data_IF_773370771353
#
_entry.id   IF_773370771353
#
_cell.length_a   1.000
_cell.length_b   1.000
_cell.length_c   1.000
_cell.angle_alpha   90.00
_cell.angle_beta   90.00
_cell.angle_gamma   90.00
#
_symmetry.space_group_name_H-M   'P 1'
#
loop_
_entity.id
_entity.type
_entity.pdbx_description
1 polymer ?
#
# COMPACT_ATOMS: atom_id res chain seq x y z
N UNK A 1 7.87 -0.21 14.13
CA UNK A 1 6.85 1.35 14.06
C UNK A 1 8.15 2.60 13.96
N UNK A 2 8.72 3.01 15.00
CA UNK A 2 10.02 3.56 14.98
C UNK A 2 10.76 3.68 13.35
N UNK A 3 11.35 2.62 13.42
CA UNK A 3 12.35 2.06 12.36
C UNK A 3 11.69 2.81 10.68
N UNK A 4 10.42 2.31 10.58
CA UNK A 4 9.63 2.24 9.78
C UNK A 4 8.73 3.84 9.51
N UNK A 5 8.58 4.34 10.28
CA UNK A 5 8.71 6.30 10.14
C UNK A 5 9.69 6.81 10.17
N UNK A 6 10.71 6.75 10.04
CA UNK A 6 11.95 6.76 9.79
C UNK A 6 12.35 6.86 8.33
N UNK A 7 11.65 5.55 7.65
CA UNK A 7 11.88 5.42 6.39
C UNK A 7 11.47 6.39 5.65
N UNK A 8 10.16 6.70 5.91
CA UNK A 8 9.13 7.84 5.02
C UNK A 8 9.53 9.26 5.33
N UNK A 9 10.73 9.57 5.66
CA UNK A 9 11.00 11.13 6.03
C UNK A 9 11.61 11.85 4.95
N UNK A 10 12.06 13.18 5.37
CA UNK A 10 12.46 14.21 4.07
C UNK A 10 11.59 14.37 2.71
N UNK A 11 12.84 14.01 1.74
CA UNK A 11 12.02 13.72 0.41
C UNK A 11 12.09 12.42 -0.13
N UNK A 12 11.53 11.66 0.69
CA UNK A 12 11.14 10.20 0.41
C UNK A 12 9.44 10.27 0.03
N UNK A 13 8.57 10.43 0.69
CA UNK A 13 7.13 11.05 0.21
C UNK A 13 7.04 11.01 -0.97
N UNK A 14 7.82 12.39 -1.34
CA UNK A 14 8.30 12.73 -3.48
C UNK A 14 8.70 11.55 -3.94
N UNK A 15 9.62 11.20 -3.57
CA UNK A 15 10.22 9.84 -4.67
C UNK A 15 9.46 8.69 -4.79
N UNK A 16 8.53 8.55 -3.99
CA UNK A 16 7.87 7.28 -3.45
C UNK A 16 6.38 8.07 -4.13
N UNK A 17 6.23 8.71 -4.12
CA UNK A 17 4.41 9.35 -5.11
C UNK A 17 4.98 9.79 -6.49
N UNK A 18 6.47 10.20 -6.94
CA UNK A 18 6.66 10.34 -8.32
C UNK A 18 7.15 9.03 -8.93
N UNK A 19 7.88 8.32 -8.10
CA UNK A 19 8.09 6.81 -9.17
C UNK A 19 7.94 5.68 -8.61
N UNK A 20 7.35 5.50 -7.31
CA UNK A 20 6.85 3.99 -6.73
C UNK A 20 5.63 4.10 -7.12
N UNK A 21 4.68 4.89 -6.36
CA UNK A 21 3.10 5.28 -6.77
C UNK A 21 2.63 4.78 -8.23
N UNK A 22 2.66 5.23 -9.36
CA UNK A 22 2.50 5.10 -10.63
C UNK A 22 3.38 3.70 -11.15
N UNK A 23 3.65 3.18 -10.47
CA UNK A 23 4.63 1.74 -10.82
C UNK A 23 4.16 0.76 -10.51
N UNK A 24 3.55 0.84 -8.63
CA UNK A 24 3.37 -0.04 -8.12
C UNK A 24 1.76 -0.35 -7.44
N UNK A 25 1.14 0.93 -7.49
CA UNK A 25 0.46 1.35 -6.72
C UNK A 25 -0.93 1.73 -7.58
N UNK A 26 -0.94 2.73 -8.29
CA UNK A 26 -2.10 3.20 -9.04
C UNK A 26 -3.08 2.48 -9.46
N UNK A 27 -2.43 0.94 -10.59
CA UNK A 27 -3.34 -0.22 -10.98
C UNK A 27 -4.61 -0.76 -9.79
N UNK A 28 -3.86 -0.68 -8.84
CA UNK A 28 -4.34 -1.55 -7.45
C UNK A 28 -5.74 -0.32 -7.19
N UNK A 29 -5.19 0.88 -6.71
CA UNK A 29 -5.65 2.03 -6.32
C UNK A 29 -6.96 2.22 -6.97
N UNK A 30 -7.09 2.06 -8.66
CA UNK A 30 -8.26 2.22 -9.35
C UNK A 30 -9.28 1.43 -9.70
N UNK A 31 -8.53 -0.24 -9.05
CA UNK A 31 -9.60 -1.39 -9.20
C UNK A 31 -10.28 -1.18 -7.66
N UNK A 32 -9.42 -0.70 -6.74
CA UNK A 32 -10.22 -0.77 -4.87
C UNK A 32 -11.08 0.38 -5.19
N UNK A 33 -10.49 1.53 -5.38
CA UNK A 33 -12.15 2.56 -5.97
C UNK A 33 -13.43 1.77 -6.87
N UNK A 34 -13.15 1.43 -7.75
CA UNK A 34 -14.01 1.35 -8.75
C UNK A 34 -14.75 -0.25 -8.14
N UNK A 35 -14.67 -0.54 -7.03
CA UNK A 35 -15.49 -1.71 -6.47
C UNK A 35 -16.12 -0.98 -5.73
N UNK A 36 -15.87 0.49 -5.17
CA UNK A 36 -16.65 1.14 -4.29
C UNK A 36 -17.08 2.04 -4.81
N UNK A 37 -17.29 2.03 -6.30
CA UNK A 37 -18.64 3.04 -6.73
C UNK A 37 -19.92 3.44 -6.68
N UNK A 38 -20.20 2.05 -6.07
CA UNK A 38 -21.69 1.59 -5.88
C UNK A 38 -22.32 2.78 -4.43
N UNK A 39 -21.39 2.97 -3.68
CA UNK A 39 -21.07 3.89 -2.45
C UNK A 39 -21.92 5.40 -2.75
N UNK A 40 -22.67 5.47 -2.47
CA UNK A 40 -23.69 7.35 -2.44
C UNK A 40 -23.74 7.58 -1.78
N UNK A 41 -23.32 7.18 -0.15
CA UNK A 41 -23.94 8.20 0.77
C UNK A 41 -22.77 7.44 1.87
N UNK A 42 -22.66 8.41 3.13
CA UNK A 42 -21.71 7.97 4.48
C UNK A 42 -20.51 7.95 4.31
N UNK A 43 -19.67 7.78 5.27
CA UNK A 43 -18.25 8.30 5.82
C UNK A 43 -17.59 6.89 4.89
N UNK A 44 -16.71 7.06 4.67
CA UNK A 44 -15.77 6.15 4.17
C UNK A 44 -14.12 6.22 4.99
N UNK A 45 -13.69 4.97 5.64
CA UNK A 45 -12.55 5.37 6.22
C UNK A 45 -11.35 4.79 5.23
N UNK A 46 -10.17 5.72 5.06
CA UNK A 46 -9.57 5.11 4.82
C UNK A 46 -7.97 4.62 5.20
N UNK A 47 -7.33 3.52 5.53
CA UNK A 47 -6.51 3.26 7.05
C UNK A 47 -4.63 3.29 5.92
N UNK A 48 -3.58 3.63 6.51
CA UNK A 48 -2.74 4.05 5.88
C UNK A 48 -2.95 3.78 4.67
N UNK A 49 -3.22 5.78 4.29
CA UNK A 49 -3.16 6.39 3.22
C UNK A 49 -1.87 6.42 2.16
N UNK A 50 -0.88 6.63 3.04
CA UNK A 50 0.65 7.14 2.82
C UNK A 50 0.32 8.26 1.85
N UNK A 51 0.91 8.98 0.81
CA UNK A 51 0.76 10.29 0.16
C UNK A 51 -0.54 10.20 -1.11
N UNK A 52 -1.80 9.43 -0.78
CA UNK A 52 -2.84 9.36 -0.84
C UNK A 52 -3.88 9.13 -2.46
N UNK A 53 -2.91 7.79 -3.12
CA UNK A 53 -3.31 7.49 -4.08
C UNK A 53 -4.81 6.74 -4.10
N UNK A 54 -4.83 5.72 -3.32
CA UNK A 54 -5.93 5.52 -3.22
C UNK A 54 -7.20 6.33 -2.90
N UNK A 55 -6.96 7.19 -1.79
CA UNK A 55 -7.84 8.72 -1.67
C UNK A 55 -7.79 9.24 -2.97
N UNK A 56 -7.01 9.79 -3.69
CA UNK A 56 -7.13 10.11 -5.67
C UNK A 56 -8.26 9.55 -5.86
N UNK A 57 -8.03 8.27 -6.13
CA UNK A 57 -8.71 7.16 -7.00
C UNK A 57 -10.38 7.35 -6.37
N UNK A 58 -10.58 7.16 -5.02
CA UNK A 58 -11.82 7.28 -4.63
C UNK A 58 -12.73 8.64 -4.79
N UNK A 59 -12.05 9.65 -4.50
CA UNK A 59 -12.17 11.05 -4.70
C UNK A 59 -13.11 11.11 -6.25
N UNK A 60 -12.31 10.80 -7.23
CA UNK A 60 -12.54 10.66 -8.41
C UNK A 60 -14.07 9.93 -9.04
N UNK A 61 -14.08 8.77 -8.09
CA UNK A 61 -15.39 8.01 -8.63
C UNK A 61 -16.59 7.89 -7.15
N UNK A 62 -16.38 8.23 -6.38
CA UNK A 62 -17.19 8.69 -4.80
C UNK A 62 -18.05 9.82 -5.31
N UNK A 63 -19.44 10.23 -4.91
CA UNK A 63 -20.15 11.58 -5.15
C UNK A 63 -19.47 12.53 -4.04
N UNK A 64 -20.04 13.64 -3.86
CA UNK A 64 -19.78 14.00 -2.94
C UNK A 64 -20.55 13.89 -1.39
N UNK A 65 -21.53 13.22 -1.77
CA UNK A 65 -22.17 12.93 -0.71
C UNK A 65 -21.49 12.02 0.50
N UNK A 66 -20.58 11.19 -0.40
CA UNK A 66 -19.38 10.25 0.57
C UNK A 66 -18.65 11.26 1.21
N UNK A 67 -18.19 11.58 2.58
CA UNK A 67 -17.37 11.79 3.49
C UNK A 67 -16.08 10.86 3.33
N UNK A 68 -14.73 11.57 3.06
CA UNK A 68 -13.34 10.38 2.86
C UNK A 68 -12.76 11.16 4.04
N UNK A 69 -12.30 10.40 4.89
CA UNK A 69 -11.66 10.30 6.01
C UNK A 69 -10.40 9.40 5.66
N UNK A 70 -9.03 9.84 5.37
CA UNK A 70 -7.74 9.08 5.05
C UNK A 70 -7.28 9.57 6.44
N UNK A 71 -6.39 8.41 6.59
CA UNK A 71 -5.85 8.25 8.40
C UNK A 71 -4.38 7.41 7.98
N UNK A 72 -3.36 8.02 7.86
CA UNK A 72 -1.93 7.57 8.40
C UNK A 72 -1.12 7.67 9.39
N UNK A 73 -0.50 6.74 9.62
CA UNK A 73 0.65 6.52 10.74
C UNK A 73 1.73 8.24 11.30
N UNK A 74 1.80 8.22 9.97
CA UNK A 74 3.50 8.99 9.42
C UNK A 74 2.84 10.36 8.66
N UNK A 75 2.83 11.65 9.53
CA UNK A 75 2.25 12.57 9.36
C UNK A 75 2.81 12.99 7.87
N UNK A 76 4.52 12.77 7.75
CA UNK A 76 5.01 13.25 6.23
C UNK A 76 4.32 12.90 5.10
N UNK A 77 3.89 11.64 5.02
CA UNK A 77 2.92 11.29 4.21
C UNK A 77 1.83 11.82 3.80
N UNK A 78 1.31 12.14 5.26
CA UNK A 78 -0.39 12.83 4.54
C UNK A 78 -0.09 14.58 4.40
N UNK A 79 1.29 14.76 4.49
CA UNK A 79 2.05 16.51 4.09
C UNK A 79 1.72 16.39 3.02
N UNK A 80 2.32 15.17 2.09
CA UNK A 80 2.37 15.15 0.38
C UNK A 80 0.95 14.56 -0.11
N UNK A 81 0.13 13.98 0.81
CA UNK A 81 -1.29 13.48 -0.10
C UNK A 81 -2.04 14.65 -0.52
N UNK A 82 -1.95 16.26 0.77
CA UNK A 82 -2.12 17.36 0.78
C UNK A 82 -1.91 18.32 -0.60
N UNK A 83 -0.77 17.90 -0.75
CA UNK A 83 0.00 18.51 -2.12
C UNK A 83 -0.81 18.49 -3.53
N UNK A 84 -2.26 17.30 -3.36
CA UNK A 84 -2.25 16.74 -4.68
C UNK A 84 -4.23 17.54 -4.56
N UNK A 85 -4.18 18.10 -5.95
CA UNK A 85 -5.33 19.09 -6.57
C UNK A 85 -6.84 18.35 -6.38
N UNK A 86 -7.70 18.48 -5.81
CA UNK A 86 -9.07 17.80 -5.73
C UNK A 86 -9.35 16.93 -4.87
N UNK A 87 -8.30 17.36 -3.46
CA UNK A 87 -9.14 16.72 -2.37
C UNK A 87 -9.31 17.43 -1.34
N UNK A 88 -9.82 18.44 -1.74
CA UNK A 88 -10.17 19.85 -0.97
C UNK A 88 -11.30 18.96 0.59
N UNK A 89 -11.96 18.01 0.13
CA UNK A 89 -13.53 17.92 0.57
C UNK A 89 -12.97 16.09 1.39
N UNK A 90 -11.24 16.25 1.14
CA UNK A 90 -10.93 15.03 2.16
C UNK A 90 -10.55 15.45 3.78
N UNK A 91 -10.51 14.56 4.65
CA UNK A 91 -10.28 14.77 6.00
C UNK A 91 -9.22 13.64 6.24
N UNK A 92 -8.44 14.76 6.37
CA UNK A 92 -6.86 13.93 6.96
C UNK A 92 -6.48 14.22 8.33
N UNK A 93 -6.20 12.76 8.64
CA UNK A 93 -6.24 12.49 10.06
C UNK A 93 -4.45 11.61 10.31
N UNK A 94 -3.50 11.99 11.99
CA UNK A 94 -2.73 11.03 11.99
C UNK A 94 -3.52 10.25 12.85
N UNK A 95 -2.83 9.05 12.27
CA UNK A 95 -3.92 7.62 13.47
C UNK A 95 -3.28 6.66 13.46
N UNK A 96 -3.14 5.63 14.32
CA UNK A 96 -2.81 4.45 14.39
C UNK A 96 -4.25 3.47 13.82
N UNK A 97 -4.19 1.84 13.14
CA UNK A 97 -5.09 1.17 12.83
C UNK A 97 -5.19 0.33 13.83
N UNK A 98 -4.66 0.33 15.04
CA UNK A 98 -4.52 -0.46 15.87
C UNK A 98 -5.45 0.39 16.91
N UNK A 99 -5.63 1.70 17.50
CA UNK A 99 -5.96 2.73 18.37
C UNK A 99 -6.74 3.56 17.73
N UNK A 100 -7.83 3.46 16.95
CA UNK A 100 -8.73 4.21 16.08
C UNK A 100 -9.43 5.11 16.86
N UNK A 101 -9.12 6.42 16.41
CA UNK A 101 -9.43 7.75 17.17
C UNK A 101 -10.84 8.41 16.72
N UNK A 102 -11.85 7.65 16.31
CA UNK A 102 -13.14 7.29 16.09
C UNK A 102 -14.55 6.71 16.69
N UNK A 103 -15.12 7.40 16.76
CA UNK A 103 -16.70 6.02 17.96
C UNK A 103 -16.74 4.69 17.28
N UNK A 104 -17.74 3.98 17.69
CA UNK A 104 -17.88 2.80 17.09
C UNK A 104 -18.81 3.15 15.94
N UNK A 105 -19.36 2.44 15.22
CA UNK A 105 -20.27 1.97 14.27
C UNK A 105 -20.07 3.43 13.04
N UNK A 106 -18.86 3.88 13.34
CA UNK A 106 -19.45 5.68 11.93
C UNK A 106 -19.11 4.84 10.92
N UNK A 107 -18.47 4.14 9.80
CA UNK A 107 -17.98 4.36 8.93
C UNK A 107 -19.22 3.03 8.47
N UNK A 108 -19.12 3.04 7.02
CA UNK A 108 -19.90 1.85 6.28
C UNK A 108 -18.63 1.10 5.19
N UNK A 109 -18.17 2.20 5.33
CA UNK A 109 -16.71 0.97 4.50
C UNK A 109 -15.48 1.79 5.01
N UNK A 110 -14.50 0.64 5.24
CA UNK A 110 -13.05 1.01 5.27
C UNK A 110 -12.49 0.15 4.42
N UNK A 111 -11.37 0.93 3.75
CA UNK A 111 -10.17 0.50 3.08
C UNK A 111 -8.68 0.96 3.58
N UNK A 112 -7.80 -0.12 2.70
CA UNK A 112 -6.52 -0.35 3.23
C UNK A 112 -5.61 -0.97 1.87
N UNK A 113 -4.80 0.30 1.60
CA UNK A 113 -4.29 -0.64 0.58
C UNK A 113 -2.65 -0.74 0.64
N UNK A 114 -2.12 -2.04 0.47
CA UNK A 114 -1.17 -2.47 1.05
C UNK A 114 -0.11 -1.95 1.74
N UNK A 115 -1.18 -1.55 3.50
CA UNK A 115 -0.89 -1.10 4.31
C UNK A 115 -0.52 -1.97 5.62
N UNK A 116 -1.72 -3.07 5.30
CA UNK A 116 -2.29 -3.87 6.63
C UNK A 116 -0.87 -4.72 6.81
N UNK A 117 -0.02 -5.35 5.97
CA UNK A 117 0.94 -5.65 6.29
C UNK A 117 2.22 -5.24 7.20
N UNK A 118 2.35 -4.21 7.58
CA UNK A 118 3.06 -3.48 8.17
C UNK A 118 2.64 -2.90 9.99
N UNK A 119 1.60 -3.55 10.27
CA UNK A 119 0.61 -3.17 11.18
C UNK A 119 1.05 -4.63 12.28
N UNK A 120 1.96 -4.20 13.53
CA UNK A 120 2.70 -5.27 14.30
C UNK A 120 1.28 -6.09 14.77
N UNK A 121 0.10 -5.61 15.12
CA UNK A 121 -0.55 -6.45 15.80
C UNK A 121 -1.61 -6.40 14.40
N UNK A 122 -1.95 -7.14 13.82
CA UNK A 122 -3.04 -6.99 12.90
C UNK A 122 -4.40 -7.72 13.25
N UNK A 123 -4.26 -8.63 14.50
CA UNK A 123 -5.69 -8.59 14.74
C UNK A 123 -6.17 -7.67 15.24
N UNK A 124 -5.39 -6.53 16.58
CA UNK A 124 -5.70 -5.45 16.90
C UNK A 124 -6.40 -4.78 15.82
N UNK A 125 -5.82 -4.54 14.82
CA UNK A 125 -6.11 -3.49 13.50
C UNK A 125 -7.31 -3.64 13.18
N UNK A 126 -7.72 -5.52 12.86
CA UNK A 126 -8.80 -5.76 12.38
C UNK A 126 -10.33 -5.42 13.46
N UNK A 127 -9.73 -5.45 14.56
CA UNK A 127 -10.72 -5.26 16.17
C UNK A 127 -11.13 -4.21 15.84
N UNK A 128 -9.88 -3.09 15.60
CA UNK A 128 -10.18 -1.45 15.79
C UNK A 128 -11.47 -1.34 14.32
N UNK A 129 -10.85 -1.67 13.10
CA UNK A 129 -11.39 -1.94 12.22
C UNK A 129 -13.26 -2.12 12.02
N UNK A 130 -13.13 -3.29 12.74
CA UNK A 130 -14.17 -3.74 12.78
C UNK A 130 -15.32 -3.02 14.17
N UNK A 131 -14.96 -2.28 15.20
CA UNK A 131 -14.88 -1.38 16.26
C UNK A 131 -15.78 -0.02 15.37
N UNK A 132 -14.85 0.63 14.57
CA UNK A 132 -15.53 1.47 13.70
C UNK A 132 -16.35 1.14 12.53
N UNK A 133 -16.58 0.02 12.14
CA UNK A 133 -17.91 -0.10 10.99
C UNK A 133 -18.73 -0.13 11.52
N UNK A 134 -19.99 0.22 10.48
CA UNK A 134 -21.14 0.14 11.26
C UNK A 134 -21.76 -1.63 10.96
N UNK A 135 -22.72 -2.04 11.79
CA UNK A 135 -23.39 -3.07 11.45
C UNK A 135 -23.38 -3.11 10.07
N UNK A 136 -22.99 -4.63 9.34
CA UNK A 136 -22.98 -4.84 7.62
C UNK A 136 -22.15 -4.29 6.79
N UNK A 137 -21.18 -2.87 7.74
CA UNK A 137 -20.01 -2.75 6.60
C UNK A 137 -19.21 -3.11 6.44
N UNK A 138 -18.43 -2.89 5.68
CA UNK A 138 -17.31 -3.39 4.73
C UNK A 138 -15.99 -3.10 4.96
N UNK A 139 -14.61 -3.98 4.91
CA UNK A 139 -13.64 -3.72 4.73
C UNK A 139 -13.10 -4.31 3.75
N UNK A 140 -12.34 -3.78 2.85
CA UNK A 140 -11.66 -3.81 1.92
C UNK A 140 -10.44 -3.42 1.73
N UNK A 141 -9.62 -4.85 1.69
CA UNK A 141 -7.59 -4.24 1.77
C UNK A 141 -7.37 -5.30 0.29
N UNK A 142 -5.75 -4.81 0.24
CA UNK A 142 -5.42 -5.43 -0.69
C UNK A 142 -3.55 -5.41 -0.03
N UNK A 143 -3.03 -7.08 0.16
CA UNK A 143 -1.66 -7.19 0.44
C UNK A 143 -0.98 -7.94 -1.01
N UNK A 144 0.42 -7.59 -1.32
CA UNK A 144 0.86 -8.35 -2.06
C UNK A 144 0.58 -9.56 -2.41
N UNK A 145 0.31 -9.98 -3.19
CA UNK A 145 0.31 -11.51 -3.61
C UNK A 145 1.67 -12.17 -4.40
N UNK A 146 1.67 -13.22 -5.45
CA UNK A 146 2.94 -13.89 -5.70
C UNK A 146 3.57 -12.75 -6.36
N UNK A 147 4.94 -12.62 -5.80
CA UNK A 147 6.19 -11.85 -6.94
C UNK A 147 6.97 -12.38 -7.60
N UNK A 148 6.69 -13.53 -8.22
CA UNK A 148 7.47 -14.41 -9.41
C UNK A 148 7.42 -13.41 -10.39
N UNK A 149 8.15 -13.55 -11.01
CA UNK A 149 8.50 -12.56 -12.69
C UNK A 149 8.33 -11.06 -12.46
N UNK A 150 7.92 -10.50 -11.29
CA UNK A 150 7.49 -9.37 -11.17
C UNK A 150 9.32 -8.33 -10.97
N UNK A 151 9.00 -7.11 -11.77
CA UNK A 151 10.39 -6.60 -11.70
C UNK A 151 10.78 -5.95 -10.02
N UNK A 152 9.77 -5.99 -8.98
CA UNK A 152 10.17 -5.43 -7.88
C UNK A 152 10.92 -6.87 -7.29
N UNK A 153 10.50 -7.96 -7.49
CA UNK A 153 11.20 -9.28 -6.58
C UNK A 153 13.09 -9.43 -7.46
N UNK A 154 13.25 -8.82 -8.76
CA UNK A 154 14.20 -8.99 -9.18
C UNK A 154 15.19 -7.97 -9.10
N UNK A 155 14.11 -6.63 -8.60
CA UNK A 155 14.87 -5.49 -7.71
C UNK A 155 15.45 -5.94 -5.96
N UNK A 156 14.32 -6.68 -5.31
CA UNK A 156 14.69 -7.15 -4.39
C UNK A 156 16.17 -7.72 -4.18
N UNK A 157 16.00 -8.78 -5.25
CA UNK A 157 17.07 -10.04 -5.30
C UNK A 157 18.29 -9.15 -5.78
N UNK A 158 18.45 -8.32 -6.21
CA UNK A 158 19.94 -7.43 -6.85
C UNK A 158 19.96 -6.84 -5.77
N UNK A 159 18.99 -6.05 -4.88
CA UNK A 159 19.70 -5.22 -3.71
C UNK A 159 20.19 -5.73 -2.58
N UNK A 160 19.67 -7.23 -2.27
CA UNK A 160 20.10 -8.03 -1.59
C UNK A 160 21.41 -9.12 -1.62
N UNK A 161 21.47 -9.25 -2.78
CA UNK A 161 23.11 -9.93 -3.68
C UNK A 161 24.02 -8.65 -2.99
N UNK A 162 24.04 -6.99 -4.00
CA UNK A 162 24.97 -6.09 -3.43
C UNK A 162 25.15 -5.77 -2.06
N UNK A 163 23.91 -5.99 -0.77
CA UNK A 163 24.03 -5.94 0.62
C UNK A 163 24.30 -6.98 1.09
N UNK A 164 24.90 -8.18 0.78
CA UNK A 164 25.20 -9.57 1.43
C UNK A 164 23.82 -10.10 2.11
N UNK A 165 22.95 -9.55 2.03
CA UNK A 165 21.75 -9.91 2.83
C UNK A 165 20.22 -10.88 2.29
N UNK A 166 19.07 -11.48 2.58
CA UNK A 166 18.20 -12.24 2.62
C UNK A 166 17.47 -11.03 2.07
N UNK A 167 17.01 -10.97 0.43
CA UNK A 167 16.08 -10.00 -0.03
C UNK A 167 14.93 -9.78 0.59
N UNK A 168 14.61 -10.53 1.15
CA UNK A 168 13.10 -11.11 2.32
C UNK A 168 13.00 -10.48 3.21
N UNK A 169 14.59 -10.58 3.62
CA UNK A 169 14.75 -9.10 4.94
C UNK A 169 14.81 -7.55 5.08
N UNK A 170 14.62 -7.45 3.61
CA UNK A 170 14.83 -5.59 3.09
C UNK A 170 13.29 -5.21 2.85
N UNK A 171 12.26 -6.03 3.36
CA UNK A 171 11.14 -5.52 2.69
C UNK A 171 10.22 -6.15 3.90
N UNK A 172 8.73 -5.16 3.94
CA UNK A 172 8.07 -5.41 4.52
C UNK A 172 7.69 -7.28 4.80
N UNK A 173 7.59 -7.75 6.27
CA UNK A 173 6.67 -9.23 5.59
C UNK A 173 5.57 -9.47 4.70
N UNK A 174 5.76 -10.89 4.57
CA UNK A 174 5.17 -11.14 3.23
C UNK A 174 3.43 -11.69 4.85
N UNK A 175 2.74 -11.50 3.92
CA UNK A 175 1.37 -11.13 4.60
C UNK A 175 -0.40 -12.10 3.21
N UNK A 176 0.66 -12.91 2.99
CA UNK A 176 -0.28 -13.96 1.51
C UNK A 176 -0.93 -14.77 2.17
N UNK A 177 -0.71 -15.57 2.94
CA UNK A 177 -1.43 -16.68 3.07
C UNK A 177 -3.12 -16.55 3.79
N UNK A 178 -3.51 -17.01 2.65
CA UNK A 178 -5.19 -17.41 2.80
C UNK A 178 -5.77 -17.63 4.15
N UNK A 179 -5.28 -18.43 4.48
CA UNK A 179 -6.10 -19.30 5.73
C UNK A 179 -5.59 -18.20 7.07
N UNK A 180 -4.46 -17.80 6.97
CA UNK A 180 -3.71 -17.21 7.96
C UNK A 180 -4.90 -15.81 7.81
N UNK A 181 -5.15 -15.23 6.94
CA UNK A 181 -6.05 -14.04 6.71
C UNK A 181 -7.17 -13.93 7.01
N UNK A 182 -7.96 -15.47 6.98
CA UNK A 182 -9.66 -15.88 6.77
C UNK A 182 -9.26 -15.81 8.40
N UNK A 183 -8.29 -16.70 9.24
CA UNK A 183 -8.22 -16.83 10.78
C UNK A 183 -7.79 -15.55 11.45
N UNK A 184 -7.27 -14.32 11.10
CA UNK A 184 -7.26 -13.19 11.70
C UNK A 184 -8.73 -12.53 11.51
N UNK A 185 -8.84 -12.43 10.62
CA UNK A 185 -10.33 -11.85 10.26
C UNK A 185 -11.24 -12.37 11.42
N UNK A 186 -11.51 -13.72 11.12
CA UNK A 186 -12.78 -14.46 11.88
C UNK A 186 -12.18 -14.27 13.55
N UNK A 187 -10.76 -14.30 13.98
CA UNK A 187 -10.88 -13.93 15.01
C UNK A 187 -11.17 -12.61 15.55
N UNK A 188 -11.14 -11.54 14.72
CA UNK A 188 -11.33 -9.99 15.13
C UNK A 188 -12.83 -9.80 14.85
N UNK A 189 -13.75 -10.91 14.75
CA UNK A 189 -15.11 -10.57 13.95
C UNK A 189 -16.00 -10.79 13.04
N UNK A 190 -15.08 -10.73 11.79
CA UNK A 190 -15.31 -10.52 10.70
C UNK A 190 -16.53 -11.63 10.01
N UNK A 191 -17.50 -11.05 9.24
CA UNK A 191 -18.03 -12.85 8.57
C UNK A 191 -17.98 -12.46 7.21
N UNK A 192 -18.18 -13.30 5.65
CA UNK A 192 -18.18 -13.26 4.60
C UNK A 192 -17.07 -13.11 3.96
N UNK A 193 -16.13 -13.52 4.62
CA UNK A 193 -14.48 -13.19 4.18
C UNK A 193 -14.27 -13.54 2.35
N UNK A 194 -14.29 -12.77 1.48
CA UNK A 194 -13.64 -13.22 0.20
C UNK A 194 -12.61 -12.59 -0.10
N UNK A 195 -11.96 -13.62 -0.49
CA UNK A 195 -10.07 -13.23 -1.38
C UNK A 195 -10.13 -13.63 -2.91
N UNK A 196 -9.37 -12.72 -3.95
CA UNK A 196 -9.23 -12.57 -4.62
C UNK A 196 -8.10 -12.17 -5.46
N UNK A 197 -7.69 -13.16 -5.98
CA UNK A 197 -6.54 -12.73 -6.93
C UNK A 197 -6.45 -12.10 -7.89
N UNK A 198 -6.15 -10.67 -8.08
CA UNK A 198 -6.02 -9.40 -8.57
C UNK A 198 -4.30 -9.62 -9.21
N UNK A 199 -4.24 -9.62 -10.65
CA UNK A 199 -3.14 -9.19 -11.88
C UNK A 199 -3.71 -7.97 -12.32
N UNK A 200 -2.01 -7.20 -12.25
CA UNK A 200 -2.11 -5.92 -13.11
C UNK A 200 -0.87 -5.95 -13.56
N UNK A 201 -0.18 -5.18 -14.51
CA UNK A 201 0.84 -5.14 -15.40
C UNK A 201 1.71 -3.50 -14.89
N UNK A 202 2.71 -3.65 -14.27
CA UNK A 202 3.48 -2.54 -13.78
C UNK A 202 3.79 -2.06 -14.99
N UNK A 203 3.86 -0.53 -14.97
CA UNK A 203 4.23 0.16 -16.79
C UNK A 203 5.53 1.27 -16.26
N UNK A 204 6.65 0.95 -16.30
CA UNK A 204 7.65 2.05 -16.63
C UNK A 204 8.38 2.48 -17.77
N UNK A 205 8.54 3.65 -18.00
CA UNK A 205 9.32 4.31 -19.49
C UNK A 205 10.35 3.51 -19.52
N UNK A 206 11.02 3.10 -18.80
CA UNK A 206 12.43 2.61 -18.92
C UNK A 206 12.97 1.60 -17.48
N UNK A 207 13.91 0.58 -18.12
CA UNK A 207 14.48 0.01 -17.03
C UNK A 207 15.04 0.52 -15.83
N UNK A 208 15.95 2.23 -16.31
CA UNK A 208 16.00 3.37 -15.51
C UNK A 208 14.98 3.78 -14.51
N UNK A 209 14.26 4.14 -14.92
CA UNK A 209 12.74 4.56 -14.23
C UNK A 209 12.29 3.52 -13.25
N UNK A 210 12.15 2.36 -13.65
CA UNK A 210 12.23 1.44 -12.66
C UNK A 210 13.13 1.03 -11.95
N UNK A 211 14.57 0.86 -12.22
CA UNK A 211 15.11 1.19 -11.20
C UNK A 211 15.20 2.59 -10.19
N UNK A 212 15.24 3.16 -10.62
CA UNK A 212 14.92 4.91 -9.42
C UNK A 212 13.61 4.02 -8.54
N UNK A 213 12.73 3.96 -9.33
CA UNK A 213 11.65 3.88 -8.70
C UNK A 213 11.67 2.74 -7.19
N UNK A 214 12.20 1.28 -7.72
CA UNK A 214 12.66 0.30 -6.50
C UNK A 214 13.71 1.07 -5.58
N UNK A 215 14.48 1.39 -6.05
CA UNK A 215 15.70 1.76 -5.16
C UNK A 215 15.94 3.04 -4.24
N UNK A 216 15.17 4.49 -4.88
CA UNK A 216 14.91 5.30 -4.42
C UNK A 216 13.95 6.03 -3.76
N UNK A 217 12.38 4.94 -3.94
CA UNK A 217 11.24 5.15 -3.64
C UNK A 217 10.75 4.61 -2.11
N UNK A 218 11.11 3.68 -2.15
CA UNK A 218 10.65 2.78 -0.87
C UNK A 218 11.47 2.03 0.07
N UNK A 219 11.34 1.11 0.83
CA UNK A 219 11.82 0.23 1.81
C UNK A 219 13.51 0.10 1.82
N UNK A 220 13.49 -0.35 0.06
CA UNK A 220 14.80 -0.63 -0.03
C UNK A 220 15.59 0.29 -0.03
N UNK A 221 15.63 1.72 -0.62
CA UNK A 221 16.08 2.82 -0.16
C UNK A 221 16.80 2.77 1.24
N UNK A 222 16.11 2.89 2.13
CA UNK A 222 16.35 2.59 3.92
C UNK A 222 17.23 1.77 3.81
N UNK A 223 17.01 0.47 3.63
CA UNK A 223 18.27 -0.59 4.01
C UNK A 223 19.49 -0.47 2.73
N UNK A 224 19.50 0.18 1.67
CA UNK A 224 20.94 0.57 0.88
C UNK A 224 21.63 1.77 1.87
N UNK A 225 20.67 2.83 2.12
CA UNK A 225 21.13 3.84 2.89
C UNK A 225 22.00 3.25 4.40
N UNK A 226 21.56 2.54 5.05
CA UNK A 226 22.13 1.66 6.06
C UNK A 226 23.09 0.91 6.24
N UNK A 227 23.05 -0.29 5.33
CA UNK A 227 23.90 -1.08 4.83
C UNK A 227 25.54 -0.94 3.80
N UNK A 228 24.88 0.03 3.07
CA UNK A 228 26.17 0.50 2.25
C UNK A 228 25.64 1.78 1.64
N UNK A 229 26.41 2.98 2.71
CA UNK A 229 25.76 3.86 2.63
C UNK A 229 26.96 4.60 1.44
N UNK A 230 26.25 5.71 0.73
CA UNK A 230 27.14 6.22 -0.42
C UNK A 230 27.10 5.63 -1.98
N UNK A 231 26.38 4.03 -1.62
CA UNK A 231 26.29 2.97 -2.81
C UNK A 231 24.85 3.56 -3.65
N UNK A 232 24.23 4.01 -3.25
CA UNK A 232 22.76 3.96 -3.87
C UNK A 232 22.60 4.21 -5.35
N UNK A 233 23.58 4.68 -5.77
CA UNK A 233 23.76 4.88 -7.71
C UNK A 233 24.13 3.87 -8.24
N UNK A 234 25.84 3.14 -7.36
CA UNK A 234 25.89 2.08 -7.91
C UNK A 234 24.85 0.74 -7.93
N UNK A 235 24.22 0.48 -7.07
CA UNK A 235 23.41 -0.17 -7.22
C UNK A 235 22.20 -0.39 -7.46
N UNK A 236 21.25 1.13 -7.57
CA UNK A 236 20.51 1.03 -8.69
C UNK A 236 20.89 1.09 -10.63
N UNK A 237 22.27 1.53 -10.23
CA UNK A 237 22.75 0.91 -11.90
C UNK A 237 22.86 -0.58 -12.12
N UNK A 238 23.21 -1.45 -10.86
CA UNK A 238 23.26 -2.51 -10.90
C UNK A 238 21.39 -3.34 -11.34
N UNK A 239 20.28 -2.92 -10.60
CA UNK A 239 19.32 -2.71 -10.75
C UNK A 239 18.90 -2.66 -11.87
N UNK A 240 19.35 -1.52 -12.72
CA UNK A 240 18.83 -1.21 -14.16
C UNK A 240 19.21 -2.07 -15.10
N UNK A 241 20.59 -2.57 -15.35
CA UNK A 241 20.81 -3.10 -15.73
C UNK A 241 20.24 -4.68 -15.82
N UNK A 242 20.18 -5.64 -14.42
CA UNK A 242 19.02 -6.70 -13.97
C UNK A 242 17.94 -6.29 -14.94
N UNK A 243 16.79 -5.62 -14.21
CA UNK A 243 15.77 -5.22 -15.35
C UNK A 243 15.66 -5.00 -16.96
N UNK A 244 16.74 -3.81 -17.95
CA UNK A 244 16.89 -4.14 -18.79
C UNK A 244 17.54 -5.57 -19.49
N UNK A 245 17.98 -6.42 -19.33
CA UNK A 245 18.62 -7.59 -19.44
C UNK A 245 17.35 -8.53 -19.56
N UNK A 246 16.14 -8.21 -18.38
CA UNK A 246 15.12 -8.99 -18.32
C UNK A 246 14.21 -9.17 -18.66
N UNK A 247 13.78 -6.97 -19.19
CA UNK A 247 12.43 -6.70 -19.84
C UNK A 247 12.68 -5.53 -21.04
N UNK A 248 13.95 -5.72 -21.49
CA UNK A 248 14.62 -5.07 -22.31
C UNK A 248 14.52 -3.28 -22.15
N UNK A 249 15.61 -2.50 -22.90
CA UNK A 249 15.95 -1.03 -22.50
C UNK A 249 14.67 -0.10 -22.73
N UNK A 250 13.75 -0.49 -23.27
CA UNK A 250 12.08 0.61 -23.35
C UNK A 250 11.43 0.53 -22.59
N UNK A 251 10.02 0.37 -22.49
CA UNK A 251 9.04 0.48 -21.34
C UNK A 251 9.50 -0.80 -21.25
N UNK A 252 9.05 -1.24 -20.30
CA UNK A 252 9.02 -2.21 -18.91
C UNK A 252 7.71 -2.44 -18.99
N UNK A 253 7.39 -3.32 -19.23
CA UNK A 253 5.73 -4.01 -18.76
C UNK A 253 6.30 -5.29 -17.91
N UNK A 254 5.44 -5.66 -16.53
CA UNK A 254 5.91 -7.21 -15.76
C UNK A 254 4.28 -6.92 -15.21
N UNK A 255 4.29 -8.24 -14.69
CA UNK A 255 3.24 -8.86 -13.87
C UNK A 255 3.20 -8.00 -12.19
N UNK A 256 2.35 -7.73 -11.50
CA UNK A 256 2.54 -7.24 -10.87
C UNK A 256 0.54 -7.63 -9.69
N UNK A 257 0.82 -8.29 -8.56
CA UNK A 257 -0.18 -9.64 -8.08
C UNK A 257 -0.13 -8.84 -6.95
N UNK A 258 -1.81 -8.83 -6.54
CA UNK A 258 -2.00 -9.21 -4.80
C UNK A 258 -3.27 -9.82 -4.79
N UNK A 259 -3.33 -9.91 -3.56
CA UNK A 259 -4.80 -10.38 -2.70
C UNK A 259 -5.38 -9.43 -2.65
N UNK A 260 -6.53 -9.49 -2.90
CA UNK A 260 -8.23 -8.18 -2.45
C UNK A 260 -8.53 -8.91 -1.69
N UNK A 261 -9.21 -8.63 -0.69
CA UNK A 261 -9.42 -9.38 0.69
C UNK A 261 -11.06 -8.19 0.83
N UNK A 262 -11.81 -8.78 1.07
CA UNK A 262 -13.43 -8.08 1.61
C UNK A 262 -13.93 -8.73 2.22
N UNK A 263 -14.00 -8.46 3.64
CA UNK A 263 -14.24 -8.81 4.46
C UNK A 263 -15.64 -8.00 5.18
N UNK A 264 -16.98 -8.25 5.83
CA UNK A 264 -18.12 -8.16 6.38
C UNK A 264 -18.26 -7.94 8.14
N UNK A 265 -19.08 -6.99 8.66
CA UNK A 265 -18.93 -6.47 9.94
C UNK A 265 -20.23 -7.56 9.93
N UNK A 266 -20.43 -8.35 10.98
CA UNK A 266 -22.05 -8.82 11.25
C UNK A 266 -22.93 -7.80 11.55
N UNK A 267 -24.25 -7.78 10.94
CA UNK A 267 -25.27 -7.07 10.92
C UNK A 267 -25.95 -6.59 12.21
N UNK A 268 -25.82 -7.39 13.37
CA UNK A 268 -25.81 -7.21 14.46
C UNK A 268 -24.91 -6.93 15.67
#
# INVERSE_FOLDING_TARGET
MAEMNQSFSGTMPQLYDRFLVPLQFEPFARDLAERLRHVTSGPLLELAAGTGVVTRALARVLPASVEIVATDLNPAMLEQAKCHPGLERVVWREADAMALPFPDATFGYVVCQFGVMFFPDKRAAFRETGRVLSPGGQFLFNVWGDKRGTARLLAEEIVGEKLSRDPASLVAPEYNDVERIRGDLTAAGFIYTSIESVSKKTLSPSARDAAIANCHGGMLRAQIDKFAPGRLDEITGAVENALAARFGNGPIEAPIHALLIKATKPGH
#
